data_IF_512029156271
#
_entry.id   IF_512029156271
#
_cell.length_a   1.000
_cell.length_b   1.000
_cell.length_c   1.000
_cell.angle_alpha   90.00
_cell.angle_beta   90.00
_cell.angle_gamma   90.00
#
_symmetry.space_group_name_H-M   'P 1'
#
loop_
_entity.id
_entity.type
_entity.pdbx_description
1 polymer ?
#
# COMPACT_ATOMS: atom_id res chain seq x y z
N UNK A 1 0.77 -8.75 -25.08
CA UNK A 1 1.54 -8.94 -23.79
C UNK A 1 0.96 -10.83 -23.62
N UNK A 2 2.66 -11.06 -23.20
CA UNK A 2 2.25 -12.76 -23.20
C UNK A 2 1.07 -12.69 -21.90
N UNK A 3 0.84 -14.42 -22.07
CA UNK A 3 -0.91 -14.82 -21.68
C UNK A 3 -0.54 -14.58 -20.15
N UNK A 4 0.43 -14.77 -19.38
CA UNK A 4 1.06 -15.14 -18.12
C UNK A 4 1.47 -14.16 -17.76
N UNK A 5 1.49 -12.66 -18.17
CA UNK A 5 1.63 -11.96 -17.08
C UNK A 5 0.81 -10.94 -16.07
N UNK A 6 0.70 -11.01 -15.37
CA UNK A 6 -0.56 -10.55 -14.37
C UNK A 6 -0.27 -8.85 -14.34
N UNK A 7 1.12 -8.85 -14.79
CA UNK A 7 0.96 -7.27 -14.81
C UNK A 7 2.19 -6.59 -16.00
N UNK A 8 2.66 -5.29 -16.24
CA UNK A 8 3.87 -4.88 -17.35
C UNK A 8 4.73 -4.79 -16.34
N UNK A 9 6.28 -5.72 -16.31
CA UNK A 9 7.19 -5.30 -15.42
C UNK A 9 7.54 -4.09 -15.49
N UNK A 10 7.78 -3.74 -14.32
CA UNK A 10 9.31 -2.25 -14.34
C UNK A 10 10.15 -2.15 -15.32
N UNK A 11 10.53 -3.26 -15.77
CA UNK A 11 11.45 -3.51 -16.71
C UNK A 11 13.11 -3.79 -16.30
N UNK A 12 13.81 -2.85 -17.37
CA UNK A 12 15.17 -2.32 -17.15
C UNK A 12 15.11 -0.88 -16.77
N UNK A 13 16.72 -0.49 -15.54
CA UNK A 13 17.03 0.89 -15.55
C UNK A 13 17.04 1.60 -17.04
N UNK A 14 16.50 2.65 -16.83
CA UNK A 14 17.29 3.85 -17.68
C UNK A 14 18.56 3.99 -18.07
N UNK A 15 19.36 4.91 -18.85
CA UNK A 15 20.44 4.80 -18.80
C UNK A 15 20.95 6.26 -17.86
N UNK A 16 21.88 5.60 -16.87
CA UNK A 16 22.06 6.46 -15.79
C UNK A 16 21.26 6.44 -14.46
N UNK A 17 20.35 5.42 -14.51
CA UNK A 17 19.74 4.99 -13.21
C UNK A 17 20.17 3.86 -12.75
N UNK A 18 19.64 3.04 -11.78
CA UNK A 18 20.34 1.85 -11.16
C UNK A 18 18.92 1.18 -10.48
N UNK A 19 18.27 -0.28 -10.55
CA UNK A 19 17.55 -0.21 -9.70
C UNK A 19 17.92 -1.62 -8.84
N UNK A 20 17.63 -1.68 -7.46
CA UNK A 20 18.32 -2.38 -6.39
C UNK A 20 16.97 -3.08 -6.05
N UNK A 21 16.75 -4.27 -5.69
CA UNK A 21 15.68 -5.22 -5.29
C UNK A 21 16.13 -5.51 -3.81
N UNK A 22 16.04 -4.74 -2.37
CA UNK A 22 16.69 -5.33 -1.59
C UNK A 22 15.89 -5.83 -0.17
N UNK A 23 16.58 -6.78 0.33
CA UNK A 23 15.65 -7.22 1.47
C UNK A 23 16.03 -6.51 2.72
N UNK A 24 15.46 -7.05 4.14
CA UNK A 24 15.13 -5.57 4.83
C UNK A 24 16.77 -5.52 5.59
N UNK A 25 17.89 -6.16 5.46
CA UNK A 25 19.06 -6.02 5.93
C UNK A 25 20.01 -5.02 4.92
N UNK A 26 18.87 -4.65 3.56
CA UNK A 26 19.57 -4.01 2.72
C UNK A 26 20.78 -4.85 1.78
N UNK A 27 20.66 -6.14 1.69
CA UNK A 27 21.28 -7.13 0.66
C UNK A 27 20.27 -7.02 -0.55
N UNK A 28 21.18 -7.77 -1.81
CA UNK A 28 20.59 -7.91 -2.80
C UNK A 28 19.98 -9.11 -2.92
N UNK A 29 18.38 -8.90 -3.27
CA UNK A 29 17.79 -10.23 -3.38
C UNK A 29 17.89 -10.68 -4.89
N UNK A 30 18.20 -12.67 -4.34
CA UNK A 30 18.67 -13.67 -5.56
C UNK A 30 17.18 -13.41 -6.63
N UNK A 31 17.74 -13.77 -7.76
CA UNK A 31 16.61 -13.78 -8.81
C UNK A 31 15.30 -14.80 -8.27
N UNK A 32 13.70 -13.95 -8.47
CA UNK A 32 13.15 -14.44 -7.78
C UNK A 32 12.30 -14.34 -6.38
N UNK A 33 13.26 -13.77 -5.91
CA UNK A 33 12.97 -13.64 -4.31
C UNK A 33 12.46 -12.20 -4.35
N UNK A 34 11.45 -12.16 -3.48
CA UNK A 34 10.79 -10.46 -3.42
C UNK A 34 11.22 -9.57 -2.17
N UNK A 35 11.33 -8.93 -3.13
CA UNK A 35 12.36 -7.80 -1.68
C UNK A 35 11.51 -6.21 -2.28
N UNK A 36 12.23 -5.22 -1.45
CA UNK A 36 12.06 -3.96 -1.85
C UNK A 36 13.18 -2.85 -3.20
N UNK A 37 11.57 -2.01 -3.74
CA UNK A 37 12.50 -1.74 -4.43
C UNK A 37 13.06 0.10 -4.42
N UNK A 38 14.28 -0.14 -4.77
CA UNK A 38 15.26 1.32 -4.70
C UNK A 38 15.60 1.70 -6.05
N UNK A 39 15.19 3.08 -6.14
CA UNK A 39 16.17 3.47 -7.41
C UNK A 39 17.70 4.43 -6.95
N UNK A 40 18.46 4.10 -7.92
CA UNK A 40 19.59 5.04 -7.83
C UNK A 40 19.89 5.86 -8.82
N UNK A 41 20.71 6.68 -8.98
CA UNK A 41 22.09 7.38 -9.91
C UNK A 41 21.79 8.93 -10.37
N UNK A 42 21.73 9.36 -11.12
CA UNK A 42 21.34 10.95 -11.52
C UNK A 42 19.96 11.56 -11.32
N UNK A 43 19.22 10.43 -11.84
CA UNK A 43 17.77 11.02 -11.50
C UNK A 43 17.34 10.57 -10.40
N UNK A 44 17.75 11.02 -9.17
CA UNK A 44 17.49 10.94 -8.06
C UNK A 44 16.92 12.30 -7.35
N UNK A 45 15.73 12.60 -6.79
CA UNK A 45 15.62 13.75 -6.43
C UNK A 45 16.41 13.59 -4.95
N UNK A 46 16.91 15.36 -4.54
CA UNK A 46 17.33 15.70 -3.31
C UNK A 46 16.89 15.83 -2.25
N UNK A 47 15.16 15.25 -2.12
CA UNK A 47 14.48 14.99 -1.25
C UNK A 47 12.83 16.05 -1.21
N UNK A 48 12.15 15.89 -0.82
CA UNK A 48 11.16 16.14 0.08
C UNK A 48 10.79 17.57 -0.08
N UNK A 49 10.52 18.89 -0.33
CA UNK A 49 10.71 19.91 -0.28
C UNK A 49 9.82 20.60 1.21
N UNK A 50 10.50 20.91 2.13
CA UNK A 50 10.05 21.53 3.45
C UNK A 50 9.77 20.00 4.36
N UNK A 51 10.22 18.89 3.65
CA UNK A 51 9.82 17.97 4.33
C UNK A 51 11.04 16.81 4.67
N UNK A 52 11.93 17.10 6.28
CA UNK A 52 13.18 17.07 6.30
C UNK A 52 13.01 15.30 6.77
N UNK A 53 12.09 14.94 7.78
CA UNK A 53 11.59 13.71 8.36
C UNK A 53 11.22 12.45 7.07
N UNK A 54 10.55 12.88 6.25
CA UNK A 54 10.51 11.62 4.40
C UNK A 54 11.29 11.78 4.15
N UNK A 55 12.25 12.84 3.78
CA UNK A 55 13.39 12.83 3.04
C UNK A 55 14.61 11.79 3.88
N UNK A 56 14.40 11.70 5.27
CA UNK A 56 15.55 11.03 5.87
C UNK A 56 14.71 9.73 5.84
N UNK A 57 13.52 9.41 5.64
CA UNK A 57 12.96 7.87 5.60
C UNK A 57 13.21 7.76 4.48
N UNK A 58 13.11 8.24 2.89
CA UNK A 58 12.86 7.58 1.61
C UNK A 58 14.45 7.85 1.04
N UNK A 59 15.16 8.50 1.71
CA UNK A 59 16.43 9.13 0.45
C UNK A 59 17.76 8.28 1.69
N UNK A 60 18.01 6.62 1.77
CA UNK A 60 18.99 6.34 2.44
C UNK A 60 20.39 6.26 1.50
N UNK A 61 21.28 6.13 2.16
CA UNK A 61 22.33 5.51 2.14
C UNK A 61 22.57 3.91 2.06
N UNK A 62 23.36 3.43 1.00
CA UNK A 62 23.64 1.90 0.56
C UNK A 62 24.88 1.83 1.45
N UNK A 63 25.48 1.39 2.71
CA UNK A 63 26.82 1.39 3.04
C UNK A 63 27.69 0.77 2.56
N UNK A 64 27.47 -0.41 1.82
CA UNK A 64 28.83 -1.14 1.05
C UNK A 64 28.87 -0.44 -0.31
N UNK A 65 27.96 0.92 -0.52
CA UNK A 65 28.77 1.08 -1.86
C UNK A 65 28.90 2.93 -1.61
N UNK A 66 28.20 3.39 -0.47
CA UNK A 66 28.17 4.61 -0.10
C UNK A 66 27.27 5.80 -1.40
N UNK A 67 26.28 4.73 -2.08
CA UNK A 67 25.38 5.37 -3.12
C UNK A 67 24.15 5.59 -2.33
N UNK A 68 23.62 6.59 -2.68
CA UNK A 68 22.25 7.16 -2.52
C UNK A 68 21.21 6.66 -3.08
N UNK A 69 20.39 6.34 -2.34
CA UNK A 69 19.14 5.58 -2.83
C UNK A 69 17.67 6.16 -2.37
N UNK A 70 16.89 5.70 -3.28
CA UNK A 70 15.25 6.11 -2.94
C UNK A 70 14.56 4.92 -2.91
N UNK A 71 13.75 4.97 -1.81
CA UNK A 71 12.96 3.83 -0.91
C UNK A 71 11.58 3.88 -2.02
N UNK A 72 11.34 3.22 -2.96
CA UNK A 72 10.12 3.54 -3.89
C UNK A 72 8.55 3.04 -3.03
N UNK A 73 8.49 2.23 -1.72
CA UNK A 73 7.83 1.52 -1.10
C UNK A 73 7.02 0.77 -1.84
N UNK A 74 7.84 -0.07 -2.78
CA UNK A 74 7.08 -0.81 -4.00
C UNK A 74 7.65 -2.40 -3.98
N UNK A 75 7.45 -3.15 -3.96
CA UNK A 75 8.11 -4.61 -3.91
C UNK A 75 7.75 -5.30 -4.89
N UNK A 76 9.14 -5.69 -5.58
CA UNK A 76 9.60 -6.07 -6.54
C UNK A 76 10.80 -7.55 -6.44
N UNK A 77 10.57 -8.52 -8.19
CA UNK A 77 11.43 -9.31 -8.35
C UNK A 77 12.35 -9.25 -9.09
N UNK A 78 14.10 -9.44 -9.09
CA UNK A 78 14.47 -9.81 -10.63
C UNK A 78 13.78 -11.27 -11.53
N UNK A 79 14.27 -11.12 -12.56
CA UNK A 79 13.83 -11.95 -13.24
C UNK A 79 15.00 -12.62 -14.01
N UNK A 80 15.49 -13.35 -14.32
CA UNK A 80 16.66 -14.35 -15.10
C UNK A 80 17.21 -13.45 -16.16
N UNK A 81 16.65 -12.50 -16.73
CA UNK A 81 17.00 -11.68 -17.57
C UNK A 81 17.35 -9.99 -16.97
N UNK A 82 17.01 -10.27 -15.56
CA UNK A 82 17.58 -8.66 -15.36
C UNK A 82 16.32 -7.89 -15.42
N UNK A 83 15.02 -8.21 -15.70
CA UNK A 83 13.65 -7.90 -15.66
C UNK A 83 13.26 -7.65 -14.52
N UNK A 84 12.59 -6.51 -13.99
CA UNK A 84 11.92 -6.46 -12.56
C UNK A 84 10.51 -6.31 -12.83
N UNK A 85 10.07 -7.51 -11.95
CA UNK A 85 8.48 -7.80 -11.60
C UNK A 85 8.28 -7.09 -10.33
N UNK A 86 7.12 -6.10 -10.83
CA UNK A 86 6.09 -5.45 -9.83
C UNK A 86 5.37 -6.18 -8.82
N UNK A 87 5.46 -6.60 -7.44
CA UNK A 87 4.39 -7.60 -6.84
C UNK A 87 3.69 -6.59 -5.64
N UNK A 88 3.49 -4.85 -6.33
CA UNK A 88 2.72 -4.48 -5.50
C UNK A 88 3.24 -3.69 -4.52
N UNK A 89 2.36 -2.99 -3.68
CA UNK A 89 3.06 -1.76 -2.41
C UNK A 89 3.43 -2.85 -1.05
N UNK A 90 4.20 -2.35 -0.62
CA UNK A 90 4.99 -2.32 0.87
C UNK A 90 3.99 -1.62 1.92
N UNK A 91 3.63 -0.09 1.63
CA UNK A 91 2.70 0.82 2.23
C UNK A 91 1.84 0.83 1.64
N UNK A 92 0.67 -0.02 1.95
CA UNK A 92 -0.84 -0.07 1.68
C UNK A 92 -1.13 1.08 0.94
N UNK A 93 -0.72 1.89 -0.03
CA UNK A 93 -1.29 2.74 -0.99
C UNK A 93 -1.78 2.05 -2.15
N UNK A 94 -2.75 2.75 -2.30
CA UNK A 94 -3.75 2.06 -3.60
C UNK A 94 -4.42 3.05 -4.72
N UNK A 95 -4.11 2.51 -5.93
CA UNK A 95 -4.62 3.56 -6.75
C UNK A 95 -6.59 3.21 -7.76
N UNK A 96 -7.01 4.34 -7.05
CA UNK A 96 -8.44 3.90 -7.33
C UNK A 96 -8.88 5.14 -8.31
N UNK A 97 -9.67 5.12 -9.68
CA UNK A 97 -9.73 5.64 -10.31
C UNK A 97 -8.88 6.76 -10.69
N UNK A 98 -7.64 6.00 -10.81
CA UNK A 98 -6.30 7.15 -11.01
C UNK A 98 -5.70 7.92 -10.17
N UNK A 99 -6.62 7.85 -9.06
CA UNK A 99 -6.25 8.70 -7.58
C UNK A 99 -5.19 8.19 -7.02
N UNK A 100 -4.09 8.25 -6.12
CA UNK A 100 -3.12 7.78 -5.51
C UNK A 100 -3.62 8.14 -3.39
N UNK A 101 -4.15 7.20 -3.58
CA UNK A 101 -4.54 6.90 -1.93
C UNK A 101 -3.79 6.65 -0.89
N UNK A 102 -3.10 7.09 0.19
CA UNK A 102 -3.07 6.37 1.22
C UNK A 102 -4.07 5.99 2.47
N UNK A 103 -4.05 4.68 2.45
CA UNK A 103 -5.10 3.85 3.44
C UNK A 103 -4.87 4.89 4.93
N UNK A 104 -3.52 4.94 5.72
CA UNK A 104 -3.20 5.19 6.62
C UNK A 104 -4.01 6.92 6.73
N UNK A 105 -3.76 7.60 5.66
CA UNK A 105 -4.16 8.97 6.06
C UNK A 105 -5.76 8.99 6.26
N UNK A 106 -6.22 8.31 5.82
CA UNK A 106 -8.49 7.93 5.76
C UNK A 106 -8.50 7.35 7.42
N UNK A 107 -7.59 6.41 7.74
CA UNK A 107 -7.53 5.51 9.33
C UNK A 107 -7.41 6.84 10.36
N UNK A 108 -6.21 7.73 9.78
CA UNK A 108 -6.18 8.76 10.99
C UNK A 108 -7.09 9.92 11.05
N UNK A 109 -7.81 10.49 10.28
CA UNK A 109 -8.54 11.37 9.61
C UNK A 109 -10.09 10.70 10.49
N UNK A 110 -10.38 9.71 10.70
CA UNK A 110 -11.38 8.78 11.08
C UNK A 110 -11.38 8.43 12.33
N UNK A 111 -10.58 8.15 12.92
CA UNK A 111 -9.92 8.35 14.49
C UNK A 111 -10.23 9.42 15.26
N UNK A 112 -10.04 10.47 14.15
CA UNK A 112 -9.86 11.71 14.90
C UNK A 112 -11.22 11.97 15.30
N UNK A 113 -12.50 11.43 14.84
CA UNK A 113 -13.99 11.47 15.33
C UNK A 113 -14.27 10.67 16.83
N UNK A 114 -14.82 11.79 17.85
CA UNK A 114 -15.09 11.48 18.97
C UNK A 114 -15.92 9.92 18.64
N UNK A 115 -15.95 9.27 19.48
CA UNK A 115 -16.12 7.40 19.58
C UNK A 115 -15.33 6.54 18.53
N UNK A 116 -14.77 7.34 18.02
CA UNK A 116 -13.77 5.99 17.30
C UNK A 116 -12.80 5.64 17.64
N UNK A 117 -12.83 4.19 18.86
CA UNK A 117 -11.60 3.80 19.06
C UNK A 117 -10.18 3.21 17.81
N UNK A 118 -10.63 2.61 16.73
CA UNK A 118 -9.73 1.97 15.99
C UNK A 118 -10.97 2.16 14.61
N UNK A 119 -10.25 2.37 13.99
CA UNK A 119 -10.56 2.16 12.01
C UNK A 119 -9.30 1.56 11.50
N UNK A 120 -9.74 0.81 10.22
CA UNK A 120 -8.98 -0.06 9.28
C UNK A 120 -9.48 0.52 7.77
N UNK A 121 -9.44 1.17 7.16
CA UNK A 121 -9.33 1.25 5.40
C UNK A 121 -8.71 -0.03 4.60
N UNK A 122 -9.31 -0.37 3.64
CA UNK A 122 -9.30 -1.23 2.47
C UNK A 122 -9.83 -1.63 1.34
N UNK A 123 -9.67 -1.48 0.15
CA UNK A 123 -9.90 -1.90 -0.70
C UNK A 123 -10.92 -3.14 -1.01
N UNK A 124 -12.22 -2.80 -1.48
CA UNK A 124 -13.20 -3.80 -2.15
C UNK A 124 -13.06 -3.82 -3.33
N UNK A 125 -13.15 -4.92 -4.13
CA UNK A 125 -13.55 -4.87 -5.55
C UNK A 125 -15.07 -5.39 -5.96
N UNK A 126 -15.56 -5.09 -6.46
CA UNK A 126 -16.55 -5.40 -6.88
C UNK A 126 -16.56 -6.76 -8.26
N UNK A 127 -17.63 -6.85 -8.63
CA UNK A 127 -17.68 -7.92 -9.20
C UNK A 127 -17.02 -8.24 -10.84
N UNK A 128 -17.12 -6.73 -10.80
CA UNK A 128 -16.82 -6.08 -12.11
C UNK A 128 -15.51 -6.11 -12.32
N UNK A 129 -14.64 -6.09 -11.08
CA UNK A 129 -13.26 -5.48 -11.15
C UNK A 129 -12.83 -3.59 -10.53
N UNK A 130 -14.07 -3.03 -10.28
CA UNK A 130 -13.99 -1.66 -10.03
C UNK A 130 -13.45 -1.77 -8.74
N UNK A 131 -12.35 -0.90 -8.08
CA UNK A 131 -12.01 -0.58 -6.97
C UNK A 131 -12.84 0.43 -5.87
N UNK A 132 -12.99 0.04 -4.91
CA UNK A 132 -13.97 1.11 -3.82
C UNK A 132 -13.22 1.44 -2.38
N UNK A 133 -12.98 2.16 -1.84
CA UNK A 133 -13.06 1.83 -0.19
C UNK A 133 -13.91 1.60 0.14
N UNK A 134 -13.34 0.59 1.04
CA UNK A 134 -14.28 0.25 2.83
C UNK A 134 -13.45 0.86 4.28
N UNK A 135 -13.85 1.48 4.57
CA UNK A 135 -13.48 1.67 6.16
C UNK A 135 -14.17 0.64 7.40
N UNK A 136 -13.88 0.01 8.10
CA UNK A 136 -14.33 -0.77 9.27
C UNK A 136 -13.91 0.52 10.74
N UNK A 137 -15.08 0.56 11.21
CA UNK A 137 -14.48 1.14 12.11
C UNK A 137 -15.37 0.69 13.17
N UNK A 138 -14.08 0.38 14.73
CA UNK A 138 -14.46 0.28 16.07
C UNK A 138 -14.51 1.18 17.35
N UNK A 139 -16.04 1.24 17.60
CA UNK A 139 -15.76 1.89 18.84
C UNK A 139 -16.07 1.28 20.05
N UNK A 140 -15.54 2.02 21.23
CA UNK A 140 -15.46 1.25 22.77
C UNK A 140 -16.69 0.88 22.80
N UNK A 141 -16.68 -0.47 23.51
CA UNK A 141 -17.58 -1.33 23.54
C UNK A 141 -18.34 -0.70 25.16
N UNK A 142 -19.38 0.13 24.57
CA UNK A 142 -20.17 0.27 25.95
C UNK A 142 -20.90 -1.17 25.93
N UNK A 143 -21.51 -1.32 27.28
CA UNK A 143 -21.95 -2.84 27.95
C UNK A 143 -23.52 -2.81 26.94
N UNK A 144 -24.11 -1.74 26.42
CA UNK A 144 -25.35 -1.96 25.73
C UNK A 144 -25.35 -1.92 24.41
N UNK A 145 -24.07 -1.10 23.51
CA UNK A 145 -24.06 -0.96 22.41
C UNK A 145 -24.56 -1.83 21.46
N UNK A 146 -25.09 -2.02 20.64
CA UNK A 146 -24.73 -3.15 19.65
C UNK A 146 -23.88 -2.91 18.44
N UNK A 147 -23.10 -3.59 18.09
CA UNK A 147 -22.02 -2.91 17.16
C UNK A 147 -22.50 -2.46 15.35
N UNK A 148 -22.54 -1.58 15.15
CA UNK A 148 -22.75 -1.50 13.85
C UNK A 148 -21.98 -0.73 12.58
N UNK A 149 -21.76 -1.85 11.96
CA UNK A 149 -20.66 -1.45 10.77
C UNK A 149 -21.71 -0.49 9.71
N UNK A 150 -20.79 0.84 9.25
CA UNK A 150 -20.56 1.05 8.04
C UNK A 150 -19.82 0.78 6.92
N UNK A 151 -20.48 0.74 5.96
CA UNK A 151 -19.85 0.74 5.02
C UNK A 151 -19.70 1.64 3.48
N UNK A 152 -18.95 2.79 4.00
CA UNK A 152 -19.00 3.69 2.77
C UNK A 152 -18.53 3.74 1.41
N UNK A 153 -19.35 3.23 0.66
CA UNK A 153 -19.25 3.68 -1.10
C UNK A 153 -18.99 5.22 -0.90
N UNK A 154 -18.09 5.52 -1.68
CA UNK A 154 -17.87 6.61 -2.48
C UNK A 154 -18.05 6.34 -4.10
N UNK A 155 -19.15 6.82 -4.13
CA UNK A 155 -20.09 7.33 -5.48
C UNK A 155 -19.26 8.99 -5.09
N UNK A 156 -18.14 9.44 -6.02
CA UNK A 156 -17.72 10.81 -5.64
C UNK A 156 -18.54 11.77 -6.12
N UNK A 157 -19.92 11.29 -6.50
CA UNK A 157 -21.02 12.19 -6.77
C UNK A 157 -22.58 12.41 -6.34
N UNK A 158 -22.36 11.50 -4.83
CA UNK A 158 -23.61 11.77 -3.98
C UNK A 158 -23.78 10.37 -3.32
N UNK A 159 -23.00 9.68 -3.07
CA UNK A 159 -23.07 8.07 -2.30
C UNK A 159 -23.16 8.87 -0.87
N UNK A 160 -24.60 8.11 -0.21
CA UNK A 160 -24.69 7.79 1.56
C UNK A 160 -24.29 7.40 1.95
N UNK A 161 -23.89 7.30 3.45
CA UNK A 161 -23.71 6.05 4.21
C UNK A 161 -25.27 4.72 3.83
N UNK A 162 -24.85 3.57 4.22
CA UNK A 162 -25.15 2.81 4.37
C UNK A 162 -25.02 1.87 5.18
N UNK A 163 -25.83 1.34 5.84
CA UNK A 163 -25.86 0.25 7.27
C UNK A 163 -25.54 -0.91 6.46
N UNK A 164 -25.13 -1.78 6.95
CA UNK A 164 -24.79 -3.16 6.44
C UNK A 164 -25.28 -3.51 7.72
N UNK A 165 -26.95 -4.20 7.87
CA UNK A 165 -26.91 -5.30 9.03
C UNK A 165 -26.57 -7.11 8.64
N UNK A 166 -26.09 -7.94 9.46
CA UNK A 166 -26.10 -8.90 8.91
C UNK A 166 -24.54 -9.26 8.90
N UNK A 167 -23.65 -9.17 8.80
CA UNK A 167 -22.19 -9.78 8.11
C UNK A 167 -20.93 -9.89 9.43
N UNK A 168 -21.19 -9.27 10.22
CA UNK A 168 -20.26 -9.53 11.19
C UNK A 168 -19.85 -10.45 11.79
N UNK A 169 -20.31 -11.31 11.94
CA UNK A 169 -20.64 -12.65 12.98
C UNK A 169 -20.01 -13.60 11.66
N UNK A 170 -20.10 -13.65 10.66
CA UNK A 170 -19.29 -14.41 9.58
C UNK A 170 -17.75 -14.04 9.31
N UNK A 171 -17.47 -12.87 9.93
CA UNK A 171 -15.74 -12.59 9.55
C UNK A 171 -15.48 -13.05 11.11
N UNK A 172 -15.54 -12.77 12.59
CA UNK A 172 -15.33 -13.38 13.58
C UNK A 172 -14.90 -14.98 13.52
N UNK A 173 -15.88 -15.88 12.89
CA UNK A 173 -16.06 -17.00 12.90
C UNK A 173 -14.72 -17.25 11.56
N UNK A 174 -14.48 -16.83 10.86
CA UNK A 174 -13.16 -16.87 9.85
C UNK A 174 -12.05 -16.76 10.41
N UNK A 175 -11.64 -15.86 11.69
CA UNK A 175 -10.70 -15.18 11.85
C UNK A 175 -10.41 -16.50 13.46
N UNK A 176 -11.43 -16.87 13.83
CA UNK A 176 -10.85 -18.14 14.92
C UNK A 176 -10.68 -19.52 14.43
N UNK A 177 -10.33 -19.63 13.16
CA UNK A 177 -10.30 -21.09 12.25
C UNK A 177 -8.89 -20.84 11.57
N UNK A 178 -8.08 -19.70 12.07
CA UNK A 178 -6.47 -19.46 11.31
C UNK A 178 -5.71 -20.28 12.78
#
# INVERSE_FOLDING_TARGET
MPEDWKSIPYGKPLANQKYYVLDQNMEDCPDWVPGTLYIAGDGIAQGYLNDKEKTKEKFVVLDRTGERLYCTGDMGRYWNDGNIEFLGRKDFQVKIRGHRIELGEIEHAIQEFPGVAHAVVDTVSDGHGNKTLAAYIGAPIQEDSKVTTYLYGTDIFGGGWKELKDDVSNWQMQQERK
#
